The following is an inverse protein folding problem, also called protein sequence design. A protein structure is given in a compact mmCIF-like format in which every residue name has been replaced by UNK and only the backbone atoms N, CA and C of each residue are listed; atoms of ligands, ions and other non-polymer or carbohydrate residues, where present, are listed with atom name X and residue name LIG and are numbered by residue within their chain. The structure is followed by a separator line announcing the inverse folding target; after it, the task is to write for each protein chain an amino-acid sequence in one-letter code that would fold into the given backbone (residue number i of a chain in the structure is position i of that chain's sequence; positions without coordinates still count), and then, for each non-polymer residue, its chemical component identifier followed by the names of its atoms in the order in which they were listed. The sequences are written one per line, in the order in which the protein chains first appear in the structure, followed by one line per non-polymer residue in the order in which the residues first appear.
data_IF_556093248872
#
_entry.id   IF_556093248872
#
_cell.length_a   1.000
_cell.length_b   1.000
_cell.length_c   1.000
_cell.angle_alpha   90.00
_cell.angle_beta   90.00
_cell.angle_gamma   90.00
#
_symmetry.space_group_name_H-M   'P 1'
#
loop_
_entity.id
_entity.type
_entity.pdbx_description
1 polymer ?
#
# COMPACT_ATOMS: atom_id res chain seq x y z
N UNK A 1 2.65 49.29 -23.40
CA UNK A 1 2.44 49.45 -25.01
C UNK A 1 1.61 47.58 -24.63
N UNK A 2 0.34 48.09 -24.56
CA UNK A 2 -0.91 46.94 -24.86
C UNK A 2 -0.62 46.46 -26.21
N UNK A 3 -0.62 45.40 -26.49
CA UNK A 3 -1.23 44.51 -28.14
C UNK A 3 -2.04 44.33 -27.62
N UNK A 4 -3.36 44.80 -28.37
CA UNK A 4 -4.53 44.03 -29.17
C UNK A 4 -4.50 43.32 -29.96
N UNK A 5 -4.73 41.88 -29.05
CA UNK A 5 -4.94 40.88 -30.09
C UNK A 5 -6.32 41.07 -30.18
N UNK A 6 -6.68 40.78 -31.56
CA UNK A 6 -7.65 40.35 -32.13
C UNK A 6 -9.08 39.16 -31.94
N UNK A 7 -8.46 38.37 -30.40
CA UNK A 7 -8.91 37.23 -30.31
C UNK A 7 -9.20 37.56 -28.66
N UNK A 8 -10.38 37.45 -28.30
CA UNK A 8 -10.94 36.95 -27.00
C UNK A 8 -10.07 35.93 -26.41
N UNK A 9 -9.76 36.15 -25.23
CA UNK A 9 -9.01 35.57 -24.34
C UNK A 9 -10.50 35.08 -23.18
N UNK A 10 -10.78 33.99 -23.01
CA UNK A 10 -11.46 33.51 -22.23
C UNK A 10 -10.53 33.40 -20.55
N UNK A 11 -10.77 34.43 -19.89
CA UNK A 11 -10.05 34.40 -18.83
C UNK A 11 -10.83 33.35 -17.71
N UNK A 12 -12.48 33.33 -18.23
CA UNK A 12 -12.69 32.53 -16.69
C UNK A 12 -13.80 31.56 -17.46
N UNK A 13 -13.83 30.21 -17.02
CA UNK A 13 -14.35 29.35 -17.37
C UNK A 13 -15.95 28.57 -16.88
N UNK A 14 -17.13 29.54 -17.68
CA UNK A 14 -18.74 29.29 -17.04
C UNK A 14 -19.42 28.41 -16.55
N UNK A 15 -18.69 27.30 -17.16
CA UNK A 15 -19.30 25.98 -16.86
C UNK A 15 -18.00 25.33 -16.49
N UNK A 16 -17.89 24.93 -15.19
CA UNK A 16 -16.87 23.76 -14.38
C UNK A 16 -16.85 22.54 -14.92
N UNK A 17 -16.07 21.89 -15.29
CA UNK A 17 -15.67 20.56 -15.73
C UNK A 17 -16.64 19.38 -14.85
N UNK A 18 -16.24 19.37 -13.64
CA UNK A 18 -17.29 18.56 -12.45
C UNK A 18 -18.43 18.82 -12.70
N UNK A 19 -18.87 20.19 -13.06
CA UNK A 19 -20.81 19.83 -13.31
C UNK A 19 -21.42 19.29 -14.49
N UNK A 20 -20.45 18.95 -15.39
CA UNK A 20 -21.14 18.18 -16.31
C UNK A 20 -21.47 16.71 -16.55
N UNK A 21 -21.80 16.14 -17.43
CA UNK A 21 -22.65 15.33 -16.99
C UNK A 21 -20.89 14.20 -18.20
N UNK A 22 -20.68 13.40 -17.25
CA UNK A 22 -19.74 12.30 -17.68
C UNK A 22 -19.44 11.81 -19.16
N UNK A 23 -20.89 11.61 -19.74
CA UNK A 23 -21.17 10.95 -20.80
C UNK A 23 -21.03 12.51 -22.10
N UNK A 24 -20.90 13.31 -21.76
CA UNK A 24 -20.08 14.57 -23.08
C UNK A 24 -18.95 14.88 -22.47
N UNK A 25 -18.53 13.82 -21.79
CA UNK A 25 -16.74 14.12 -21.57
C UNK A 25 -15.75 13.39 -22.61
N UNK A 26 -14.98 13.68 -23.36
CA UNK A 26 -13.42 12.95 -23.35
C UNK A 26 -12.38 12.84 -22.28
N UNK A 27 -12.17 11.57 -22.24
CA UNK A 27 -10.70 11.88 -21.79
C UNK A 27 -9.49 12.62 -21.37
N UNK A 28 -9.26 13.30 -23.23
CA UNK A 28 -8.55 14.69 -23.01
C UNK A 28 -9.47 15.90 -22.26
N UNK A 29 -10.35 16.02 -22.06
CA UNK A 29 -11.56 17.17 -21.51
C UNK A 29 -10.71 17.18 -19.77
N UNK A 30 -10.62 15.67 -19.45
CA UNK A 30 -10.18 15.23 -18.04
C UNK A 30 -8.83 15.84 -17.43
N UNK A 31 -8.20 15.23 -18.46
CA UNK A 31 -6.23 15.57 -18.62
C UNK A 31 -6.10 16.84 -18.63
N UNK A 32 -6.80 17.46 -19.93
CA UNK A 32 -6.58 19.30 -19.79
C UNK A 32 -6.95 20.14 -18.48
N UNK A 33 -7.82 19.38 -17.84
CA UNK A 33 -8.21 19.81 -16.51
C UNK A 33 -7.42 19.65 -14.82
N UNK A 34 -6.58 18.30 -15.31
CA UNK A 34 -5.88 18.14 -14.47
C UNK A 34 -4.54 19.18 -14.69
N UNK A 35 -4.42 19.35 -15.87
CA UNK A 35 -3.23 19.80 -15.93
C UNK A 35 -3.35 21.17 -15.59
N UNK A 36 -4.61 21.73 -16.15
CA UNK A 36 -4.69 23.23 -15.50
C UNK A 36 -4.67 23.81 -14.17
N UNK A 37 -5.01 22.32 -13.36
CA UNK A 37 -5.50 22.66 -11.82
C UNK A 37 -3.66 22.46 -11.12
N UNK A 38 -3.04 21.30 -11.76
CA UNK A 38 -1.72 20.89 -11.43
C UNK A 38 -0.83 20.91 -12.62
N UNK A 39 -0.01 22.38 -13.22
CA UNK A 39 0.40 22.20 -14.30
C UNK A 39 1.94 21.55 -14.07
N UNK A 40 2.22 21.66 -12.60
CA UNK A 40 3.94 21.03 -12.32
C UNK A 40 3.73 19.59 -12.05
N UNK A 41 2.51 18.78 -12.20
CA UNK A 41 2.65 17.39 -11.70
C UNK A 41 2.85 16.67 -13.29
N UNK A 42 3.11 15.13 -13.18
CA UNK A 42 2.87 14.32 -14.34
C UNK A 42 1.17 13.91 -14.45
N UNK A 43 0.65 13.38 -15.39
CA UNK A 43 -0.23 12.99 -15.71
C UNK A 43 -0.59 12.26 -15.09
N UNK A 44 -1.72 11.69 -14.26
CA UNK A 44 -2.92 11.62 -13.40
C UNK A 44 -2.58 9.68 -13.71
N UNK A 45 -2.68 9.07 -13.06
CA UNK A 45 -2.45 7.12 -13.12
C UNK A 45 -4.01 7.06 -14.03
N UNK A 46 -5.55 8.03 -13.40
CA UNK A 46 -6.43 7.94 -13.73
C UNK A 46 -7.34 8.74 -12.75
N UNK A 47 -8.48 8.67 -13.01
CA UNK A 47 -9.80 9.61 -12.52
C UNK A 47 -10.89 9.16 -12.26
N UNK A 48 -11.95 9.63 -11.35
CA UNK A 48 -13.35 9.89 -10.84
C UNK A 48 -13.75 10.79 -11.34
N UNK A 49 -15.12 10.30 -11.92
CA UNK A 49 -15.95 11.73 -11.75
C UNK A 49 -17.21 11.30 -11.16
N UNK A 50 -17.37 12.39 -10.25
CA UNK A 50 -18.41 12.09 -8.90
C UNK A 50 -19.53 12.79 -8.98
N UNK A 51 -21.21 12.27 -9.63
CA UNK A 51 -22.11 13.05 -9.99
C UNK A 51 -23.13 12.79 -9.19
N UNK A 52 -24.04 12.51 -7.90
CA UNK A 52 -24.91 12.63 -7.33
C UNK A 52 -25.49 13.91 -7.19
N UNK A 53 -26.99 13.22 -7.08
CA UNK A 53 -27.80 13.95 -6.90
C UNK A 53 -29.17 13.45 -5.56
N UNK A 54 -29.07 12.56 -4.94
CA UNK A 54 -29.89 12.01 -3.96
C UNK A 54 -28.54 10.95 -3.61
N UNK A 55 -28.65 10.91 -1.66
CA UNK A 55 -29.39 11.88 -1.10
C UNK A 55 -29.12 13.04 -0.71
N UNK A 56 -27.51 13.55 -0.91
CA UNK A 56 -27.43 14.80 -1.34
C UNK A 56 -26.60 15.30 -2.41
N UNK A 57 -26.14 16.31 -2.81
CA UNK A 57 -25.83 17.04 -3.86
C UNK A 57 -24.13 16.75 -4.06
N UNK A 58 -23.60 15.62 -4.76
CA UNK A 58 -21.98 16.08 -5.02
C UNK A 58 -22.07 16.42 -6.25
N UNK A 59 -21.13 16.65 -6.72
CA UNK A 59 -20.32 16.60 -8.24
C UNK A 59 -18.55 16.69 -7.83
N UNK A 60 -18.05 16.68 -8.72
CA UNK A 60 -16.41 16.15 -8.28
C UNK A 60 -15.99 15.61 -9.32
N UNK A 61 -14.37 15.95 -9.49
CA UNK A 61 -13.48 15.04 -10.15
C UNK A 61 -12.30 14.98 -9.48
N UNK A 62 -12.07 13.90 -9.10
CA UNK A 62 -10.86 13.33 -8.26
C UNK A 62 -10.01 12.23 -9.31
N UNK A 63 -8.12 12.47 -8.77
CA UNK A 63 -7.57 12.26 -9.75
C UNK A 63 -6.61 11.23 -8.70
N UNK A 64 -6.34 10.36 -9.20
CA UNK A 64 -5.11 9.57 -8.65
C UNK A 64 -3.19 10.17 -9.22
N UNK A 65 -2.77 10.49 -8.50
CA UNK A 65 -1.39 11.18 -8.78
C UNK A 65 -0.36 9.92 -9.09
N UNK A 66 0.82 10.29 -9.99
CA UNK A 66 1.85 9.30 -9.65
C UNK A 66 2.51 9.77 -8.09
N UNK A 67 2.70 9.04 -7.38
CA UNK A 67 3.40 8.84 -5.90
C UNK A 67 5.16 8.45 -6.73
N UNK A 68 5.82 9.52 -6.91
CA UNK A 68 7.17 9.14 -7.56
C UNK A 68 8.04 9.24 -5.99
N UNK A 69 7.97 9.92 -5.13
CA UNK A 69 8.89 10.26 -4.15
C UNK A 69 7.82 9.75 -2.53
N UNK A 70 8.79 8.70 -1.72
CA UNK A 70 8.16 7.81 -0.86
C UNK A 70 8.30 8.61 0.79
N UNK A 71 9.17 10.02 0.53
CA UNK A 71 9.08 10.78 1.22
C UNK A 71 9.06 11.93 1.21
N UNK A 72 7.99 12.52 0.66
CA UNK A 72 7.39 13.69 0.32
C UNK A 72 6.13 13.43 -0.46
N UNK A 73 5.17 12.80 -0.01
CA UNK A 73 3.78 12.48 -0.17
C UNK A 73 3.21 13.89 0.18
N UNK A 74 2.94 14.70 -0.96
CA UNK A 74 2.00 15.59 -0.57
C UNK A 74 0.44 15.09 -0.34
N UNK A 75 0.01 15.89 0.88
CA UNK A 75 -1.46 15.91 0.74
C UNK A 75 -2.20 17.14 0.67
N UNK A 76 -3.57 17.16 0.96
CA UNK A 76 -4.44 18.25 0.60
C UNK A 76 -4.17 18.82 -0.73
N UNK A 77 -4.10 18.28 -1.93
CA UNK A 77 -4.19 18.91 -3.08
C UNK A 77 -6.18 18.65 -3.63
N UNK A 78 -6.83 18.49 -2.99
CA UNK A 78 -8.47 18.55 -2.99
C UNK A 78 -9.24 19.71 -2.87
N UNK A 79 -9.79 20.49 -3.70
CA UNK A 79 -10.00 21.66 -3.50
C UNK A 79 -11.82 21.78 -3.56
N UNK A 80 -12.05 21.83 -2.16
CA UNK A 80 -13.55 22.26 -1.75
C UNK A 80 -14.50 23.24 -2.50
N UNK A 81 -15.13 22.90 -2.92
CA UNK A 81 -16.20 24.57 -3.65
C UNK A 81 -17.68 23.88 -2.82
N UNK A 82 -18.27 25.06 -2.74
CA UNK A 82 -19.88 25.19 -2.46
C UNK A 82 -20.26 25.54 -3.45
N UNK A 83 -21.60 25.29 -4.29
CA UNK A 83 -22.25 25.90 -5.37
C UNK A 83 -21.12 26.51 -6.52
N UNK A 84 -20.28 25.77 -6.81
CA UNK A 84 -19.30 26.09 -7.41
C UNK A 84 -18.05 27.43 -6.99
N UNK A 85 -17.95 27.63 -6.00
CA UNK A 85 -17.47 28.80 -4.89
C UNK A 85 -16.13 28.36 -4.13
N UNK A 86 -15.41 28.28 -4.26
CA UNK A 86 -14.36 27.93 -3.86
C UNK A 86 -14.20 28.50 -2.37
N UNK A 87 -13.75 27.44 -1.75
CA UNK A 87 -14.27 27.22 -0.25
C UNK A 87 -12.78 27.06 0.37
N UNK A 88 -12.22 25.64 0.47
CA UNK A 88 -11.20 25.42 1.33
C UNK A 88 -10.33 24.52 0.02
N UNK A 89 -9.04 24.42 0.51
CA UNK A 89 -7.89 23.18 -0.23
C UNK A 89 -7.79 22.27 1.27
N UNK A 90 -8.03 22.45 2.17
CA UNK A 90 -8.02 21.56 3.57
C UNK A 90 -9.70 20.40 3.45
N UNK A 91 -9.40 19.02 3.17
CA UNK A 91 -10.28 18.36 3.12
C UNK A 91 -10.20 17.27 4.14
N UNK A 92 -9.07 17.72 5.00
CA UNK A 92 -9.09 16.52 6.47
C UNK A 92 -9.84 15.32 6.99
N UNK A 93 -11.12 16.76 7.08
CA UNK A 93 -12.27 15.62 8.24
C UNK A 93 -13.51 16.13 6.98
N UNK A 94 -13.58 15.94 5.64
CA UNK A 94 -14.23 15.62 5.17
C UNK A 94 -14.26 14.73 4.59
N UNK A 95 -13.00 14.35 4.31
CA UNK A 95 -12.64 12.60 3.54
C UNK A 95 -11.79 12.32 4.26
N UNK A 96 -11.49 10.63 4.58
CA UNK A 96 -11.03 9.47 5.33
C UNK A 96 -9.46 9.96 5.02
N UNK A 97 -8.13 10.21 5.49
CA UNK A 97 -7.09 10.83 5.55
C UNK A 97 -6.45 9.99 4.25
N UNK A 98 -6.60 8.78 4.00
CA UNK A 98 -6.21 8.17 2.79
C UNK A 98 -5.96 9.05 1.38
N UNK A 99 -7.56 9.46 1.46
CA UNK A 99 -8.18 10.12 0.29
C UNK A 99 -7.46 11.41 0.31
N UNK A 100 -7.15 12.10 1.22
CA UNK A 100 -5.84 13.49 0.76
C UNK A 100 -4.89 13.19 -0.34
N UNK A 101 -4.66 11.61 -0.33
CA UNK A 101 -3.58 11.89 -1.19
C UNK A 101 -3.97 11.72 -1.97
N UNK A 102 -5.17 11.66 -2.64
CA UNK A 102 -5.87 12.25 -4.31
C UNK A 102 -5.99 13.39 -4.08
N UNK A 103 -6.05 14.13 -5.65
CA UNK A 103 -5.77 15.36 -6.05
C UNK A 103 -7.09 15.37 -6.72
N UNK A 104 -7.84 16.65 -7.26
CA UNK A 104 -9.15 17.37 -7.46
C UNK A 104 -10.19 18.35 -7.12
N UNK A 105 -11.23 18.14 -7.16
CA UNK A 105 -12.24 19.06 -7.14
C UNK A 105 -13.02 18.05 -6.31
N UNK A 106 -14.25 18.68 -5.10
CA UNK A 106 -15.18 18.29 -4.85
C UNK A 106 -15.87 19.77 -4.67
N UNK A 107 -17.36 19.10 -4.89
CA UNK A 107 -18.19 20.66 -4.65
C UNK A 107 -19.45 20.10 -4.65
N UNK A 108 -20.08 20.20 -2.91
CA UNK A 108 -21.38 19.74 -2.35
C UNK A 108 -21.61 21.21 -1.94
N UNK A 109 -23.20 21.86 -1.60
CA UNK A 109 -23.94 22.42 -1.08
C UNK A 109 -24.30 21.51 0.33
N UNK A 110 -24.29 20.71 0.25
CA UNK A 110 -24.33 20.39 1.47
C UNK A 110 -23.36 19.51 2.48
N UNK A 111 -22.08 20.20 2.61
CA UNK A 111 -20.94 20.99 3.78
C UNK A 111 -21.12 21.91 4.19
N UNK A 112 -21.66 22.01 5.71
CA UNK A 112 -21.24 23.19 6.08
C UNK A 112 -20.18 23.80 6.15
N UNK A 113 -20.09 24.82 5.95
CA UNK A 113 -19.73 25.84 5.59
C UNK A 113 -18.50 26.66 6.50
N UNK A 114 -19.31 27.13 7.90
CA UNK A 114 -18.70 28.10 8.79
C UNK A 114 -18.43 27.39 9.89
N UNK A 115 -18.50 26.22 10.44
CA UNK A 115 -18.43 25.77 11.19
C UNK A 115 -16.63 25.15 11.79
N UNK A 116 -16.82 24.79 13.30
CA UNK A 116 -15.50 24.06 13.60
C UNK A 116 -14.89 22.58 13.26
N UNK A 117 -14.21 22.53 12.98
CA UNK A 117 -13.77 20.94 12.55
C UNK A 117 -14.47 19.73 13.66
N UNK A 118 -14.70 19.83 14.73
CA UNK A 118 -15.28 19.09 15.83
C UNK A 118 -16.64 18.63 15.07
N UNK A 119 -17.08 19.78 14.70
CA UNK A 119 -18.73 19.80 13.93
C UNK A 119 -18.82 19.00 12.70
N UNK A 120 -17.44 19.36 11.95
CA UNK A 120 -17.68 18.73 10.74
C UNK A 120 -17.31 17.01 10.78
N UNK A 121 -16.39 16.85 11.61
CA UNK A 121 -16.66 15.09 12.36
C UNK A 121 -17.99 14.35 12.78
N UNK A 122 -18.67 15.51 13.36
CA UNK A 122 -20.01 15.06 13.85
C UNK A 122 -21.05 14.91 13.00
N UNK A 123 -21.00 15.45 11.89
CA UNK A 123 -21.90 16.09 10.87
C UNK A 123 -22.14 14.76 10.11
N UNK A 124 -23.39 14.17 9.99
CA UNK A 124 -24.23 13.15 9.75
C UNK A 124 -24.01 13.39 7.85
N UNK A 125 -24.56 14.43 7.34
CA UNK A 125 -23.67 14.20 5.90
C UNK A 125 -22.62 14.45 5.49
N UNK A 126 -21.48 15.03 6.17
CA UNK A 126 -20.27 14.85 6.08
C UNK A 126 -19.89 13.10 5.88
N UNK A 127 -20.58 12.86 7.03
CA UNK A 127 -19.90 11.07 7.03
C UNK A 127 -20.56 10.57 5.83
N UNK A 128 -21.52 10.79 5.43
CA UNK A 128 -22.58 10.33 4.01
C UNK A 128 -21.87 10.50 3.18
N UNK A 129 -21.37 12.08 2.77
CA UNK A 129 -20.54 12.17 1.63
C UNK A 129 -19.13 11.44 1.41
N UNK A 130 -18.20 11.48 2.69
CA UNK A 130 -17.32 10.79 2.95
C UNK A 130 -17.43 8.88 2.41
N UNK A 131 -17.97 8.54 3.09
CA UNK A 131 -18.28 7.26 3.03
C UNK A 131 -18.65 6.52 1.28
N UNK A 132 -19.41 7.33 0.91
CA UNK A 132 -19.66 7.35 -0.51
C UNK A 132 -18.84 7.93 -1.74
N UNK A 133 -17.52 8.61 -1.49
CA UNK A 133 -16.51 9.48 -1.57
C UNK A 133 -15.22 7.69 -2.24
N UNK A 134 -15.00 7.35 -0.68
CA UNK A 134 -14.43 6.22 -0.54
C UNK A 134 -15.08 4.63 -0.80
N UNK A 135 -16.44 4.62 -1.33
CA UNK A 135 -16.85 3.39 -1.79
C UNK A 135 -16.85 3.69 -3.26
N UNK A 136 -16.74 5.13 -4.25
CA UNK A 136 -16.87 5.46 -4.97
C UNK A 136 -15.22 4.80 -5.81
N UNK A 137 -14.14 5.07 -4.74
CA UNK A 137 -12.92 5.18 -5.45
C UNK A 137 -12.26 3.86 -5.17
N UNK A 138 -13.14 3.09 -4.46
CA UNK A 138 -13.20 1.19 -4.59
C UNK A 138 -13.95 0.72 -5.62
N UNK A 139 -14.95 1.31 -5.74
CA UNK A 139 -15.69 1.04 -7.33
C UNK A 139 -15.34 0.87 -8.26
N UNK A 140 -14.11 1.98 -8.58
CA UNK A 140 -13.07 2.33 -9.31
C UNK A 140 -11.85 1.46 -9.60
N UNK A 141 -11.61 1.26 -8.29
CA UNK A 141 -10.61 0.23 -8.41
C UNK A 141 -10.79 -1.51 -8.96
N UNK A 142 -12.06 -1.65 -8.04
CA UNK A 142 -12.44 -2.94 -8.25
C UNK A 142 -12.68 -3.55 -10.14
N UNK A 143 -13.22 -2.27 -10.68
CA UNK A 143 -13.30 -2.13 -12.09
C UNK A 143 -12.05 -2.10 -12.80
N UNK A 144 -11.65 -1.69 -12.69
CA UNK A 144 -9.94 -1.54 -13.05
C UNK A 144 -9.30 -3.28 -13.14
N UNK A 145 -9.53 -3.64 -11.64
CA UNK A 145 -8.83 -4.88 -11.50
C UNK A 145 -9.63 -6.07 -12.19
N UNK A 146 -11.15 -5.72 -12.79
CA UNK A 146 -12.03 -6.57 -13.43
C UNK A 146 -11.83 -6.59 -14.84
N UNK A 147 -11.32 -5.47 -15.64
CA UNK A 147 -11.90 -5.10 -16.53
C UNK A 147 -11.09 -4.79 -17.62
N UNK A 148 -9.50 -4.15 -16.48
CA UNK A 148 -8.53 -3.75 -16.85
C UNK A 148 -7.07 -3.98 -16.53
N UNK A 149 -6.84 -5.42 -15.59
CA UNK A 149 -6.39 -5.89 -14.73
C UNK A 149 -4.59 -5.28 -15.44
N UNK A 150 -4.17 -5.74 -16.86
CA UNK A 150 -2.59 -5.07 -16.95
C UNK A 150 -2.57 -3.78 -16.50
N UNK A 151 -3.46 -2.97 -16.69
CA UNK A 151 -3.50 -1.06 -16.31
C UNK A 151 -3.23 -1.23 -14.65
N UNK A 152 -3.84 -1.83 -13.96
CA UNK A 152 -3.56 -2.02 -13.00
C UNK A 152 -2.34 -2.39 -12.41
N UNK A 153 -1.87 -3.55 -12.74
CA UNK A 153 -0.42 -4.04 -12.79
C UNK A 153 0.31 -3.15 -13.18
N UNK A 154 0.49 -2.66 -14.27
CA UNK A 154 1.52 -1.49 -14.53
C UNK A 154 1.37 -0.17 -13.73
N UNK A 155 0.37 0.15 -12.66
CA UNK A 155 0.29 1.07 -11.94
C UNK A 155 0.39 0.80 -10.76
N UNK A 156 0.85 -0.20 -10.47
CA UNK A 156 0.75 -0.98 -9.14
C UNK A 156 1.88 -0.24 -8.10
N UNK A 157 3.21 -0.08 -8.64
CA UNK A 157 4.04 0.44 -7.65
C UNK A 157 3.82 2.08 -7.52
N UNK A 158 2.81 2.96 -7.92
CA UNK A 158 2.39 4.42 -7.75
C UNK A 158 1.15 4.23 -7.00
N UNK A 159 0.50 3.00 -7.01
CA UNK A 159 -0.74 2.98 -6.25
C UNK A 159 -1.06 1.87 -4.73
N UNK A 160 0.10 1.05 -4.29
CA UNK A 160 0.54 0.27 -3.44
C UNK A 160 0.55 1.26 -2.28
N UNK A 161 1.37 2.22 -1.89
CA UNK A 161 0.94 2.96 -1.00
C UNK A 161 -0.84 3.45 -0.51
N UNK A 162 -1.38 4.01 -1.41
CA UNK A 162 -2.44 4.30 -1.52
C UNK A 162 -3.16 3.50 -0.61
N UNK A 163 -3.25 2.35 -1.63
CA UNK A 163 -4.06 1.43 -1.54
C UNK A 163 -3.88 0.58 -0.02
N UNK A 164 -2.89 0.56 0.64
CA UNK A 164 -2.08 0.25 1.80
C UNK A 164 -2.78 0.80 2.89
N UNK A 165 -2.54 2.32 2.60
CA UNK A 165 -2.82 3.04 3.74
C UNK A 165 -4.17 2.96 3.91
N UNK A 166 -4.95 3.15 2.89
CA UNK A 166 -6.35 2.88 3.14
C UNK A 166 -6.93 1.81 3.75
N UNK A 167 -6.05 0.68 3.39
CA UNK A 167 -6.64 -0.66 4.31
C UNK A 167 -6.05 -0.70 5.39
N UNK A 168 -5.01 0.07 6.00
CA UNK A 168 -4.87 0.53 7.15
C UNK A 168 -5.93 1.53 8.45
N UNK A 169 -6.47 2.41 7.63
CA UNK A 169 -7.31 3.40 8.12
C UNK A 169 -8.65 3.38 8.05
N UNK A 170 -9.05 2.36 7.09
CA UNK A 170 -10.67 2.27 6.99
C UNK A 170 -10.92 1.14 6.54
N UNK A 171 -11.35 0.19 8.22
CA UNK A 171 -11.89 -0.96 7.61
C UNK A 171 -13.18 -1.55 6.32
N UNK A 172 -14.10 -0.32 6.44
CA UNK A 172 -14.51 -0.94 4.80
C UNK A 172 -14.27 -0.68 3.41
N UNK A 173 -13.36 0.15 3.55
CA UNK A 173 -12.12 0.27 1.99
C UNK A 173 -11.19 -0.68 2.50
N UNK A 174 -10.67 -1.47 3.48
CA UNK A 174 -10.12 -2.75 4.27
C UNK A 174 -11.02 -3.98 2.86
N UNK A 175 -11.83 -4.25 3.67
CA UNK A 175 -12.74 -5.19 3.06
C UNK A 175 -13.48 -5.03 1.73
N UNK A 176 -13.15 -4.33 1.02
CA UNK A 176 -13.58 -4.29 -0.32
C UNK A 176 -12.23 -4.11 -1.16
N UNK A 177 -11.11 -3.72 -0.90
CA UNK A 177 -10.00 -3.79 -1.22
C UNK A 177 -9.17 -4.84 -1.31
N UNK A 178 -9.54 -5.74 -0.37
CA UNK A 178 -9.05 -7.45 0.28
C UNK A 178 -9.47 -8.41 -1.56
N UNK A 179 -10.37 -7.76 -2.29
CA UNK A 179 -10.72 -8.00 -4.20
C UNK A 179 -10.04 -7.53 -5.19
N UNK A 180 -9.34 -6.75 -5.16
CA UNK A 180 -8.16 -6.35 -5.96
C UNK A 180 -7.34 -5.91 -5.68
N UNK A 181 -6.55 -5.31 -4.48
CA UNK A 181 -5.54 -5.18 -4.01
C UNK A 181 -4.30 -6.69 -4.45
N UNK A 182 -3.36 -6.01 -5.16
CA UNK A 182 -2.17 -7.30 -5.78
C UNK A 182 -0.77 -6.90 -4.85
N UNK A 183 -0.81 -8.52 -4.86
CA UNK A 183 0.41 -8.94 -4.56
C UNK A 183 1.38 -9.50 -5.56
N UNK A 184 2.77 -8.85 -5.60
CA UNK A 184 4.04 -8.63 -5.94
C UNK A 184 5.33 -9.65 -5.76
N UNK A 185 5.68 -10.30 -6.51
CA UNK A 185 6.83 -11.18 -6.38
C UNK A 185 8.06 -10.73 -6.79
N UNK A 186 9.24 -11.18 -6.97
CA UNK A 186 10.28 -10.50 -7.26
C UNK A 186 10.53 -10.17 -8.73
N UNK A 187 9.89 -11.47 -9.17
CA UNK A 187 9.79 -11.92 -10.53
C UNK A 187 9.23 -10.80 -11.22
N UNK A 188 8.45 -9.60 -10.70
CA UNK A 188 7.18 -9.15 -11.54
C UNK A 188 6.09 -9.45 -11.93
N UNK A 189 5.27 -10.71 -11.08
CA UNK A 189 4.31 -11.10 -11.48
C UNK A 189 3.77 -10.83 -10.28
N UNK A 190 2.40 -10.20 -10.44
CA UNK A 190 1.42 -10.21 -10.41
C UNK A 190 -0.05 -11.07 -9.14
N UNK A 191 -0.74 -10.82 -8.21
CA UNK A 191 -1.24 -12.01 -7.55
C UNK A 191 -2.43 -10.77 -7.39
N UNK A 192 -3.32 -11.85 -7.27
CA UNK A 192 -4.77 -11.76 -6.17
C UNK A 192 -4.53 -12.38 -4.95
N UNK A 193 -4.57 -12.10 -3.59
CA UNK A 193 -4.81 -12.96 -2.55
C UNK A 193 -5.12 -14.58 -2.73
N UNK A 194 -6.04 -14.64 -3.15
CA UNK A 194 -6.99 -16.11 -3.69
C UNK A 194 -5.62 -16.57 -4.68
N UNK A 195 -5.30 -15.90 -5.80
CA UNK A 195 -4.50 -16.29 -6.62
C UNK A 195 -3.17 -17.17 -5.78
N UNK A 196 -1.91 -15.86 -5.29
CA UNK A 196 -1.08 -15.93 -4.35
C UNK A 196 -1.08 -17.09 -3.41
N UNK A 197 -2.45 -17.42 -2.82
CA UNK A 197 -2.51 -18.54 -1.78
C UNK A 197 -2.48 -19.72 -2.27
N UNK A 198 -3.29 -19.57 -3.58
CA UNK A 198 -3.27 -21.23 -4.60
C UNK A 198 -2.16 -21.36 -4.92
N UNK A 199 -0.91 -20.50 -5.78
CA UNK A 199 -0.01 -20.54 -5.90
C UNK A 199 0.64 -21.88 -4.83
N UNK A 200 1.18 -20.95 -3.72
CA UNK A 200 2.23 -21.06 -2.45
C UNK A 200 1.46 -22.61 -1.58
N UNK A 201 0.34 -22.37 -1.78
CA UNK A 201 -0.36 -23.66 -0.25
C UNK A 201 0.30 -25.17 -0.29
N UNK A 202 0.72 -25.45 -1.02
CA UNK A 202 0.68 -26.72 -1.49
C UNK A 202 2.33 -27.11 -0.81
N UNK A 203 3.24 -25.81 -1.10
CA UNK A 203 4.47 -26.32 -0.36
C UNK A 203 4.78 -25.82 0.18
N UNK A 204 3.80 -24.31 0.64
CA UNK A 204 4.44 -23.39 1.64
C UNK A 204 3.41 -23.98 3.14
N UNK A 205 2.81 -24.55 3.00
CA UNK A 205 2.08 -25.21 4.30
C UNK A 205 3.03 -25.90 5.41
N UNK A 206 3.12 -24.81 6.17
CA UNK A 206 4.08 -26.02 7.50
C UNK A 206 3.18 -27.04 8.73
N UNK A 207 4.14 -27.59 9.27
CA UNK A 207 3.67 -28.64 10.08
C UNK A 207 2.39 -28.26 11.00
N UNK A 208 2.15 -26.91 11.19
CA UNK A 208 0.86 -26.48 12.07
C UNK A 208 -0.40 -25.80 10.70
N UNK A 209 -0.38 -26.56 10.01
CA UNK A 209 -0.59 -26.09 8.54
C UNK A 209 -1.21 -24.68 8.68
N UNK A 210 -0.40 -23.95 8.41
CA UNK A 210 -0.31 -22.42 8.52
C UNK A 210 0.50 -22.16 7.28
N UNK A 211 -0.36 -21.26 6.02
CA UNK A 211 0.04 -21.20 4.73
C UNK A 211 1.22 -19.85 5.16
N UNK A 212 2.57 -19.99 4.90
CA UNK A 212 3.87 -19.40 4.96
C UNK A 212 4.03 -18.22 3.71
N UNK A 213 3.70 -17.17 3.44
CA UNK A 213 4.24 -16.09 2.94
C UNK A 213 5.28 -15.79 3.26
N UNK A 214 6.52 -15.90 2.46
CA UNK A 214 7.76 -15.64 2.52
C UNK A 214 7.72 -14.99 2.02
N UNK A 215 8.48 -12.99 2.26
CA UNK A 215 8.91 -12.16 1.99
C UNK A 215 9.99 -11.39 1.89
N UNK A 216 10.63 -10.56 0.78
CA UNK A 216 11.67 -10.01 0.83
C UNK A 216 11.35 -8.07 0.37
N UNK A 217 12.26 -7.71 1.78
CA UNK A 217 12.42 -6.10 1.68
C UNK A 217 13.01 -5.60 0.05
N UNK A 218 14.17 -6.12 0.07
CA UNK A 218 14.81 -5.41 -0.89
C UNK A 218 15.78 -7.14 -1.49
N UNK A 219 15.34 -6.59 -3.25
CA UNK A 219 15.79 -8.45 -3.83
C UNK A 219 17.45 -8.37 -4.02
N UNK A 220 17.93 -6.81 -4.01
CA UNK A 220 19.42 -6.81 -3.92
C UNK A 220 20.32 -7.63 -2.57
N UNK A 221 20.04 -7.21 -1.66
CA UNK A 221 20.21 -7.65 -0.24
C UNK A 221 20.21 -8.78 0.00
N UNK A 222 18.97 -9.16 -0.15
CA UNK A 222 18.30 -10.53 0.53
C UNK A 222 18.08 -11.47 -1.27
N UNK A 223 19.16 -11.85 -1.73
CA UNK A 223 19.22 -12.13 -3.18
C UNK A 223 19.54 -14.02 -3.06
N UNK A 224 20.29 -14.38 -1.80
CA UNK A 224 21.35 -15.44 -1.83
C UNK A 224 19.99 -16.08 -0.90
N UNK A 225 19.25 -15.37 -0.35
CA UNK A 225 17.62 -16.22 0.53
C UNK A 225 16.96 -16.20 -0.75
N UNK A 226 16.04 -15.28 -1.63
CA UNK A 226 15.16 -15.21 -2.41
C UNK A 226 15.77 -16.33 -3.65
N UNK A 227 16.83 -16.87 -3.62
CA UNK A 227 17.35 -17.84 -4.32
C UNK A 227 16.92 -19.29 -3.44
N UNK A 228 17.82 -19.41 -2.40
CA UNK A 228 17.50 -20.36 -1.54
C UNK A 228 16.30 -20.76 -1.53
N UNK A 229 14.79 -19.98 -1.35
CA UNK A 229 14.00 -20.17 -1.39
C UNK A 229 13.42 -21.22 -2.69
N UNK A 230 13.77 -20.52 -3.44
CA UNK A 230 13.50 -21.16 -5.08
C UNK A 230 13.73 -22.32 -5.15
N UNK A 231 15.21 -22.82 -5.31
CA UNK A 231 15.49 -23.58 -5.14
C UNK A 231 14.96 -24.73 -4.26
N UNK A 232 14.15 -24.67 -3.28
CA UNK A 232 12.82 -25.34 -2.46
C UNK A 232 11.76 -25.45 -3.10
N UNK A 233 11.43 -25.04 -4.24
CA UNK A 233 10.42 -24.34 -5.23
C UNK A 233 9.72 -23.62 -4.35
N UNK A 234 9.84 -22.90 -3.00
CA UNK A 234 9.43 -21.62 -2.86
C UNK A 234 9.39 -20.27 -3.72
N UNK A 235 7.78 -19.68 -3.55
CA UNK A 235 7.50 -18.34 -4.18
C UNK A 235 7.80 -17.03 -2.63
N UNK A 236 8.67 -16.01 -3.33
CA UNK A 236 8.90 -15.18 -2.23
C UNK A 236 8.16 -13.75 -2.88
N UNK A 237 7.32 -13.23 -1.98
CA UNK A 237 6.98 -11.77 -2.21
C UNK A 237 7.64 -10.44 -2.00
N UNK A 238 7.43 -9.12 -2.70
CA UNK A 238 8.20 -8.61 -2.55
C UNK A 238 7.44 -7.35 -1.32
N UNK A 239 7.63 -7.08 -0.32
CA UNK A 239 7.10 -6.06 0.17
C UNK A 239 8.39 -4.98 0.43
N UNK A 240 8.69 -4.40 -0.08
CA UNK A 240 9.09 -3.06 -0.17
C UNK A 240 8.32 -1.58 0.33
N UNK A 241 7.25 -1.62 0.29
CA UNK A 241 6.75 -0.03 0.97
C UNK A 241 6.61 -0.08 2.83
N UNK A 242 7.09 1.24 2.90
CA UNK A 242 7.26 1.45 3.85
C UNK A 242 6.07 1.19 5.03
N UNK A 243 4.97 0.77 4.37
CA UNK A 243 4.00 0.58 5.49
C UNK A 243 3.72 -1.20 5.52
N UNK A 244 4.22 -1.93 4.65
CA UNK A 244 4.82 -3.48 4.58
C UNK A 244 4.25 -3.64 6.57
N UNK A 245 5.00 -3.54 7.29
CA UNK A 245 5.17 -3.86 8.85
C UNK A 245 3.90 -4.33 9.17
N UNK A 246 3.00 -2.65 8.78
CA UNK A 246 1.59 -2.50 9.46
C UNK A 246 0.78 -3.45 8.64
N UNK A 247 0.95 -3.07 7.21
CA UNK A 247 0.36 -4.33 6.43
C UNK A 247 0.08 -5.54 6.55
N UNK A 248 1.08 -5.75 6.84
CA UNK A 248 1.45 -7.35 7.43
C UNK A 248 0.87 -8.11 8.31
N UNK A 249 0.77 -7.15 9.70
CA UNK A 249 0.07 -7.67 11.12
C UNK A 249 -1.36 -7.32 10.35
N UNK A 250 -1.57 -6.63 9.51
CA UNK A 250 -3.14 -6.62 9.58
C UNK A 250 -3.80 -7.99 8.41
N UNK A 251 -2.78 -8.44 7.49
CA UNK A 251 -3.13 -9.33 6.93
C UNK A 251 -3.29 -11.05 7.64
N UNK A 252 -2.31 -11.06 8.59
CA UNK A 252 -1.99 -11.93 9.97
C UNK A 252 -3.30 -12.27 10.28
N UNK A 253 -4.06 -10.75 10.76
CA UNK A 253 -5.19 -10.56 11.14
C UNK A 253 -6.20 -11.17 10.47
N UNK A 254 -6.69 -10.86 9.38
CA UNK A 254 -7.35 -11.15 8.53
C UNK A 254 -7.46 -12.47 8.16
N UNK A 255 -6.01 -13.00 7.74
CA UNK A 255 -6.02 -14.63 7.31
C UNK A 255 -5.49 -15.18 8.65
N UNK A 256 -6.47 -16.03 9.26
CA UNK A 256 -5.80 -16.07 11.16
C UNK A 256 -5.05 -17.64 10.55
N UNK A 257 -5.26 -18.55 9.67
CA UNK A 257 -4.60 -19.63 8.65
C UNK A 257 -3.36 -19.66 8.25
N UNK A 258 -2.86 -17.75 8.27
CA UNK A 258 -1.24 -17.72 7.64
C UNK A 258 -0.52 -17.29 8.43
N UNK A 259 0.61 -16.99 8.07
CA UNK A 259 2.06 -16.03 8.62
C UNK A 259 2.61 -15.67 7.55
N UNK A 260 3.37 -14.06 7.87
CA UNK A 260 4.52 -13.71 7.24
C UNK A 260 6.14 -14.11 7.65
N UNK A 261 6.76 -14.22 6.96
CA UNK A 261 8.11 -14.48 6.87
C UNK A 261 8.53 -13.73 6.43
N UNK A 262 9.70 -12.99 6.37
CA UNK A 262 10.90 -12.38 5.71
C UNK A 262 12.13 -13.44 5.83
N UNK A 263 12.17 -13.74 4.03
CA UNK A 263 13.11 -14.66 3.81
C UNK A 263 14.52 -15.02 4.28
N UNK A 264 15.24 -13.96 5.30
CA UNK A 264 16.37 -14.11 6.04
C UNK A 264 16.13 -14.07 7.55
N UNK A 265 15.05 -14.41 7.91
CA UNK A 265 15.16 -14.28 9.56
C UNK A 265 15.42 -15.37 10.34
N UNK A 266 15.53 -16.33 9.57
CA UNK A 266 16.01 -17.85 9.85
C UNK A 266 16.48 -18.63 8.42
N UNK A 267 17.21 -19.98 9.07
CA UNK A 267 17.11 -20.82 7.88
C UNK A 267 16.08 -21.25 7.03
N UNK A 268 16.44 -21.26 5.60
CA UNK A 268 15.01 -21.63 4.93
C UNK A 268 14.19 -22.83 5.38
N UNK A 269 14.88 -23.71 5.69
CA UNK A 269 14.00 -24.78 6.60
C UNK A 269 13.59 -24.74 7.53
N UNK A 270 13.88 -23.64 8.39
CA UNK A 270 13.15 -23.49 9.66
C UNK A 270 12.16 -22.18 9.31
N UNK A 271 11.95 -21.68 7.92
CA UNK A 271 10.98 -20.88 7.54
C UNK A 271 9.62 -21.46 7.41
N UNK A 272 9.71 -22.56 7.23
CA UNK A 272 8.70 -23.67 6.14
C UNK A 272 9.09 -25.17 7.55
N UNK A 273 8.90 -25.15 8.91
CA UNK A 273 8.68 -26.40 9.19
C UNK A 273 7.97 -27.41 8.46
N UNK A 274 8.73 -28.55 8.38
CA UNK A 274 8.11 -29.62 7.93
C UNK A 274 8.02 -30.74 9.03
N UNK A 275 7.02 -31.99 8.89
CA UNK A 275 7.36 -32.75 9.88
C UNK A 275 8.32 -33.79 9.90
N UNK A 276 8.90 -33.94 8.89
CA UNK A 276 9.73 -34.94 7.86
C UNK A 276 11.49 -34.28 8.49
N UNK A 277 11.72 -32.92 8.74
CA UNK A 277 13.13 -32.36 9.27
C UNK A 277 13.75 -33.31 10.00
N UNK A 278 15.00 -33.59 9.04
CA UNK A 278 16.41 -33.96 9.95
C UNK A 278 16.86 -33.51 11.06
N UNK A 279 17.00 -33.94 11.63
CA UNK A 279 17.47 -33.40 13.17
C UNK A 279 19.03 -32.93 12.85
N UNK A 280 19.82 -31.83 13.03
CA UNK A 280 21.28 -31.76 13.06
C UNK A 280 21.85 -33.15 14.20
N UNK A 281 22.60 -33.67 13.30
CA UNK A 281 23.46 -34.72 13.91
C UNK A 281 24.73 -34.53 15.32
N UNK A 282 24.86 -33.06 15.55
CA UNK A 282 25.67 -32.67 16.26
C UNK A 282 25.00 -32.85 17.62
N UNK A 283 25.94 -33.37 18.60
CA UNK A 283 25.25 -33.49 20.07
C UNK A 283 25.28 -32.55 20.41
N UNK A 284 24.50 -31.63 21.47
CA UNK A 284 24.14 -30.53 22.56
C UNK A 284 26.08 -30.02 23.03
N UNK A 285 26.92 -30.64 23.02
CA UNK A 285 28.40 -30.70 23.54
C UNK A 285 28.96 -30.05 22.90
N UNK A 286 28.99 -30.80 21.04
CA UNK A 286 29.43 -29.97 19.45
C UNK A 286 28.56 -28.86 19.09
N UNK A 287 27.24 -28.54 19.48
CA UNK A 287 26.94 -27.46 19.37
C UNK A 287 27.34 -26.49 20.04
N UNK A 288 27.46 -26.72 21.60
CA UNK A 288 28.11 -25.52 22.06
C UNK A 288 29.29 -25.41 21.77
N UNK A 289 30.48 -26.02 21.45
CA UNK A 289 32.07 -25.81 21.19
C UNK A 289 31.71 -24.97 20.36
N UNK A 290 30.90 -25.26 19.17
CA UNK A 290 31.03 -24.54 17.74
C UNK A 290 30.29 -23.01 18.38
N UNK A 291 29.42 -22.88 18.85
CA UNK A 291 28.82 -21.64 19.53
C UNK A 291 30.00 -21.02 19.96
N UNK A 292 30.40 -21.38 20.88
CA UNK A 292 31.82 -20.69 21.61
C UNK A 292 32.95 -20.41 20.56
N UNK A 293 33.39 -21.05 19.69
CA UNK A 293 33.87 -20.70 19.14
C UNK A 293 34.07 -19.51 18.06
N UNK A 294 33.01 -19.69 17.45
CA UNK A 294 32.17 -18.69 16.72
C UNK A 294 32.45 -17.41 17.36
N UNK A 295 31.73 -17.25 18.81
CA UNK A 295 31.58 -15.78 19.48
C UNK A 295 32.77 -15.50 19.59
N UNK A 296 33.86 -16.09 19.99
CA UNK A 296 35.04 -15.92 20.19
C UNK A 296 35.86 -15.29 18.80
N UNK A 297 35.32 -15.78 18.22
CA UNK A 297 35.82 -14.54 16.38
C UNK A 297 34.96 -13.55 15.74
N UNK A 298 33.69 -13.66 16.55
CA UNK A 298 32.91 -12.07 15.94
C UNK A 298 32.90 -11.06 16.81
N UNK A 299 32.70 -9.81 15.70
CA UNK A 299 33.30 -8.64 15.98
C UNK A 299 32.25 -8.71 17.44
N UNK A 300 32.74 -7.54 18.83
CA UNK A 300 32.18 -7.62 19.90
C UNK A 300 31.15 -6.12 19.88
N UNK A 301 30.99 -5.45 18.71
CA UNK A 301 30.18 -4.37 18.86
C UNK A 301 28.53 -4.70 18.42
N UNK A 302 28.11 -5.86 18.48
CA UNK A 302 26.98 -6.51 18.35
C UNK A 302 26.65 -7.94 19.46
N UNK A 303 25.77 -7.52 19.72
CA UNK A 303 25.46 -9.33 20.44
C UNK A 303 24.70 -10.05 19.04
N UNK A 304 25.42 -10.94 19.33
CA UNK A 304 25.10 -12.50 18.47
C UNK A 304 24.51 -13.52 19.27
N UNK A 305 23.54 -14.03 18.41
CA UNK A 305 23.08 -15.48 19.06
C UNK A 305 23.41 -16.53 18.02
N UNK A 306 24.10 -17.19 18.19
CA UNK A 306 24.99 -18.10 17.37
C UNK A 306 24.35 -19.67 17.96
N UNK A 307 23.67 -20.03 16.97
CA UNK A 307 22.93 -21.85 17.02
C UNK A 307 24.35 -22.77 15.70
N UNK A 308 24.15 -23.60 16.13
CA UNK A 308 24.42 -24.71 15.01
C UNK A 308 22.96 -25.50 14.60
N UNK A 309 22.67 -25.55 13.74
CA UNK A 309 21.85 -26.34 12.98
C UNK A 309 21.81 -26.58 11.67
N UNK A 310 21.12 -28.19 10.98
CA UNK A 310 21.34 -28.15 9.70
C UNK A 310 20.58 -27.19 8.72
N UNK A 311 21.90 -26.72 8.04
CA UNK A 311 21.39 -25.76 7.02
C UNK A 311 21.42 -26.18 5.67
N UNK A 312 20.77 -28.01 5.76
CA UNK A 312 20.71 -28.39 3.78
C UNK A 312 22.46 -28.94 3.52
N UNK A 313 22.56 -29.96 2.75
CA UNK A 313 23.05 -30.21 2.01
C UNK A 313 24.45 -29.24 1.28
N UNK A 314 23.28 -28.41 0.32
CA UNK A 314 23.82 -27.40 -0.31
C UNK A 314 23.72 -25.89 -0.02
N UNK A 315 23.39 -25.96 1.25
CA UNK A 315 23.46 -24.59 1.90
C UNK A 315 24.66 -24.15 2.65
N UNK A 316 25.22 -22.73 2.49
CA UNK A 316 26.01 -22.10 3.03
C UNK A 316 26.71 -22.57 4.91
N UNK A 317 27.64 -22.61 4.98
CA UNK A 317 27.83 -22.85 6.27
C UNK A 317 27.79 -21.95 7.24
N UNK A 318 27.54 -20.91 6.98
CA UNK A 318 27.01 -19.58 8.19
C UNK A 318 26.21 -18.74 7.34
N UNK A 319 25.31 -18.85 8.33
CA UNK A 319 24.09 -17.93 7.68
C UNK A 319 24.09 -17.08 9.00
N UNK A 320 23.79 -15.39 8.14
CA UNK A 320 23.53 -14.59 9.09
C UNK A 320 21.99 -14.41 9.36
N UNK A 321 21.04 -14.24 10.23
CA UNK A 321 19.71 -14.07 10.20
C UNK A 321 19.33 -13.00 11.23
N UNK A 322 18.19 -12.43 11.04
CA UNK A 322 17.56 -11.47 11.52
C UNK A 322 16.23 -11.74 12.59
N UNK A 323 15.63 -11.99 13.73
CA UNK A 323 15.09 -12.53 14.12
C UNK A 323 13.78 -11.60 13.43
N UNK A 324 12.22 -12.27 13.33
CA UNK A 324 11.57 -11.44 12.37
C UNK A 324 10.81 -10.77 13.60
N UNK A 325 11.04 -10.89 14.73
CA UNK A 325 9.94 -10.06 15.67
C UNK A 325 10.76 -8.70 16.15
N UNK A 326 11.86 -9.18 16.30
CA UNK A 326 12.82 -8.11 16.55
C UNK A 326 12.64 -7.31 15.79
N UNK A 327 13.01 -7.47 14.62
CA UNK A 327 13.13 -6.61 13.54
C UNK A 327 11.56 -6.00 13.23
N UNK A 328 10.84 -6.38 13.32
CA UNK A 328 8.79 -5.54 12.75
C UNK A 328 8.94 -4.63 14.14
N UNK A 329 9.48 -5.25 15.64
CA UNK A 329 9.23 -4.25 16.26
C UNK A 329 9.90 -2.83 16.62
N UNK A 330 11.40 -3.31 15.78
CA UNK A 330 12.30 -2.30 15.52
C UNK A 330 11.90 -1.16 14.61
N UNK A 331 11.23 -1.76 13.27
CA UNK A 331 10.68 -1.09 12.29
C UNK A 331 9.19 -0.32 12.53
N UNK A 332 8.70 -0.66 13.39
CA UNK A 332 7.01 -0.20 13.82
C UNK A 332 7.65 0.90 14.91
N UNK A 333 8.18 0.43 15.43
CA UNK A 333 8.72 1.68 16.71
C UNK A 333 9.73 2.86 16.07
N UNK A 334 10.39 2.84 15.01
CA UNK A 334 10.83 3.87 13.97
C UNK A 334 9.95 4.74 13.16
N UNK A 335 8.91 3.74 12.58
CA UNK A 335 8.02 4.70 11.80
C UNK A 335 6.71 4.91 13.13
N UNK A 336 6.60 5.13 14.48
CA UNK A 336 5.62 5.60 15.11
C UNK A 336 5.95 7.38 14.92
N UNK A 337 6.96 7.96 14.69
CA UNK A 337 7.02 9.14 13.91
C UNK A 337 6.24 9.11 12.23
N UNK A 338 6.22 8.20 11.63
CA UNK A 338 5.75 8.57 10.60
C UNK A 338 4.45 8.10 10.55
N UNK A 339 3.83 7.03 11.37
CA UNK A 339 1.91 7.27 11.46
C UNK A 339 1.38 8.44 12.27
N UNK A 340 2.26 9.22 12.62
CA UNK A 340 2.14 10.16 13.29
C UNK A 340 2.35 11.38 11.57
N UNK A 341 2.52 11.04 11.05
CA UNK A 341 3.19 11.90 9.86
C UNK A 341 1.49 11.79 8.96
N UNK A 342 1.52 10.15 8.92
CA UNK A 342 0.02 9.84 7.96
C UNK A 342 -1.84 9.66 8.60
N UNK A 343 -1.67 9.90 10.25
CA UNK A 343 -2.25 10.31 11.09
C UNK A 343 -2.55 10.83 12.14
N UNK A 344 -2.77 12.11 12.08
CA UNK A 344 -3.68 13.13 13.32
C UNK A 344 -4.90 12.99 13.13
#
# INVERSE_FOLDING_TARGET
KYVDTDKDKVINTVEPLWTRKPADLKEEDYMNFYKALYPTYEDPLFYIHLNVDYPFHLTGILYFPKINDRMTVERNKIQLYCNQMFVTDHVDDIVPDFLTLLHGVIDSPDIPLNVSRSYLQSDSNVKKISGYITKKVADRLEDIFTNERKALEEKWDNLKLFIEYGMLSDEKFCERAMKFALLKNPDGKYFSFDEYRKAIETEQTDKDKKVVYLYATDTEAQYSFIEGARNKGYDVLLMDCELDSHYINLLERKFTDCRFCRVDSDAIDNLIPKEDRTKPELSETEKNDLSDLFKAVLPKDYDYYVTADNLGKTGEPILITQNEFMRRYREMSNMGGVMNFYGK
#
